data_IF_045507518961
#
_entry.id   IF_045507518961
#
_cell.length_a   1.000
_cell.length_b   1.000
_cell.length_c   1.000
_cell.angle_alpha   90.00
_cell.angle_beta   90.00
_cell.angle_gamma   90.00
#
_symmetry.space_group_name_H-M   'P 1'
#
loop_
_entity.id
_entity.type
_entity.pdbx_description
1 polymer ?
#
# COMPACT_ATOMS: atom_id res chain seq x y z
N UNK A 1 5.89 24.28 -6.11
CA UNK A 1 6.70 22.90 -6.39
C UNK A 1 6.64 22.29 -5.35
N UNK A 2 6.51 20.97 -5.55
CA UNK A 2 6.16 19.59 -4.80
C UNK A 2 8.04 19.17 -4.09
N UNK A 3 7.95 19.13 -3.12
CA UNK A 3 9.00 18.60 -2.53
C UNK A 3 9.03 17.02 -1.69
N UNK A 4 9.48 16.71 -1.01
CA UNK A 4 9.44 15.31 -0.06
C UNK A 4 10.18 16.23 1.08
N UNK A 5 9.64 15.74 2.34
CA UNK A 5 10.24 16.15 3.81
C UNK A 5 10.34 14.72 4.14
N UNK A 6 11.92 14.28 4.94
CA UNK A 6 12.19 13.21 5.64
C UNK A 6 12.17 13.22 7.24
N UNK A 7 11.58 12.46 7.67
CA UNK A 7 11.58 11.98 8.85
C UNK A 7 12.01 10.53 8.98
N UNK A 8 12.46 10.44 10.54
CA UNK A 8 12.99 8.92 10.80
C UNK A 8 12.73 8.65 12.56
N UNK A 9 12.31 7.55 12.40
CA UNK A 9 11.84 6.82 14.19
C UNK A 9 12.89 5.30 14.29
N UNK A 10 13.40 5.09 15.21
CA UNK A 10 13.64 3.90 15.94
C UNK A 10 12.97 3.65 17.12
N UNK A 11 11.48 4.18 17.32
CA UNK A 11 10.41 3.72 18.06
C UNK A 11 9.57 2.41 18.25
N UNK A 12 9.88 2.00 19.36
CA UNK A 12 9.42 0.26 19.22
C UNK A 12 7.84 0.39 19.21
N UNK A 13 7.11 0.99 19.21
CA UNK A 13 5.50 0.83 18.78
C UNK A 13 5.62 0.87 17.68
N UNK A 14 5.89 2.43 16.92
CA UNK A 14 6.15 2.31 15.09
C UNK A 14 6.74 0.84 14.60
N UNK A 15 7.71 0.28 15.09
CA UNK A 15 7.94 -1.36 14.70
C UNK A 15 7.01 -2.26 14.58
N UNK A 16 6.01 -2.29 16.18
CA UNK A 16 5.35 -3.27 16.45
C UNK A 16 4.22 -2.92 15.79
N UNK A 17 3.55 -1.99 15.20
CA UNK A 17 2.77 -1.73 14.66
C UNK A 17 2.98 -1.97 13.04
N UNK A 18 3.87 -1.62 12.46
CA UNK A 18 4.43 -2.19 11.10
C UNK A 18 4.51 -3.77 10.94
N UNK A 19 5.13 -4.54 11.60
CA UNK A 19 4.88 -5.49 11.96
C UNK A 19 3.20 -6.41 12.03
N UNK A 20 2.44 -5.99 12.52
CA UNK A 20 1.37 -6.07 12.94
C UNK A 20 0.30 -6.17 11.18
N UNK A 21 0.73 -4.69 10.99
CA UNK A 21 0.34 -4.35 9.60
C UNK A 21 0.89 -5.27 8.63
N UNK A 22 2.11 -5.64 8.38
CA UNK A 22 2.98 -6.74 7.83
C UNK A 22 2.33 -8.19 7.90
N UNK A 23 1.61 -8.52 9.14
CA UNK A 23 1.29 -9.90 9.21
C UNK A 23 -0.58 -9.70 8.65
N UNK A 24 -1.22 -8.88 8.73
CA UNK A 24 -2.21 -8.81 8.42
C UNK A 24 -2.16 -9.09 6.71
N UNK A 25 -1.24 -8.47 6.14
CA UNK A 25 -1.32 -8.43 4.96
C UNK A 25 -1.06 -9.48 4.37
N UNK A 26 0.23 -10.43 4.81
CA UNK A 26 0.49 -12.03 4.83
C UNK A 26 -0.65 -12.86 4.97
N UNK A 27 -1.50 -12.89 5.96
CA UNK A 27 -2.68 -13.27 6.17
C UNK A 27 -3.55 -13.06 5.46
N UNK A 28 -4.06 -11.97 5.08
CA UNK A 28 -5.08 -11.64 3.63
C UNK A 28 -4.38 -12.32 2.44
N UNK A 29 -2.97 -11.86 2.07
CA UNK A 29 -2.20 -12.50 0.72
C UNK A 29 -2.51 -14.41 0.99
N UNK A 30 -2.22 -14.69 1.68
CA UNK A 30 -2.42 -15.95 1.68
C UNK A 30 -3.91 -16.50 1.64
N UNK A 31 -5.42 -16.14 2.04
CA UNK A 31 -6.35 -16.44 2.19
C UNK A 31 -6.87 -16.10 0.66
N UNK A 32 -6.61 -14.95 -0.26
CA UNK A 32 -6.73 -14.17 -1.60
C UNK A 32 -6.46 -15.58 -2.33
N UNK A 33 -4.87 -16.05 -2.07
CA UNK A 33 -4.62 -16.93 -2.85
C UNK A 33 -5.25 -18.23 -2.55
N UNK A 34 -5.25 -18.51 -1.36
CA UNK A 34 -6.20 -20.07 -1.52
C UNK A 34 -7.94 -20.14 -2.07
N UNK A 35 -8.66 -18.59 -1.89
CA UNK A 35 -9.66 -18.84 -3.06
C UNK A 35 -9.14 -18.52 -4.10
N UNK A 36 -8.67 -18.16 -4.52
CA UNK A 36 -7.79 -17.84 -6.16
C UNK A 36 -7.73 -19.45 -6.41
N UNK A 37 -7.15 -20.39 -5.95
CA UNK A 37 -6.89 -22.16 -6.36
C UNK A 37 -7.88 -22.94 -6.35
N UNK A 38 -9.05 -22.44 -5.21
CA UNK A 38 -9.60 -23.54 -4.97
C UNK A 38 -11.07 -22.54 -6.27
N UNK A 39 -11.03 -21.82 -6.66
CA UNK A 39 -11.96 -21.35 -7.53
C UNK A 39 -11.48 -21.62 -9.16
N UNK A 40 -10.21 -22.12 -9.18
CA UNK A 40 -9.45 -22.59 -10.55
C UNK A 40 -8.62 -21.39 -11.03
N UNK A 41 -8.68 -20.20 -10.38
CA UNK A 41 -7.43 -19.70 -10.93
C UNK A 41 -6.33 -19.89 -10.40
N UNK A 42 -5.06 -19.54 -11.40
CA UNK A 42 -3.84 -20.06 -11.33
C UNK A 42 -2.99 -18.90 -10.07
N UNK A 43 -3.54 -18.18 -9.47
CA UNK A 43 -2.88 -17.85 -8.49
C UNK A 43 -3.20 -16.05 -8.60
N UNK A 44 -3.04 -15.22 -6.91
CA UNK A 44 -3.43 -14.02 -7.03
C UNK A 44 -2.11 -13.20 -7.18
N UNK A 45 -1.97 -12.46 -7.97
CA UNK A 45 -0.66 -11.48 -8.28
C UNK A 45 -0.28 -9.82 -8.36
N UNK A 46 -0.62 -9.46 -6.88
CA UNK A 46 -0.59 -7.88 -6.65
C UNK A 46 1.25 -7.87 -6.53
N UNK A 47 1.64 -6.38 -6.88
CA UNK A 47 2.59 -5.87 -6.27
C UNK A 47 2.46 -5.70 -4.15
N UNK A 48 3.95 -5.75 -3.67
CA UNK A 48 3.91 -5.69 -2.32
C UNK A 48 3.59 -4.69 -2.58
N UNK A 49 2.65 -4.65 -0.78
CA UNK A 49 2.15 -3.67 -0.11
C UNK A 49 1.26 -2.98 -0.03
N UNK A 50 0.53 -2.77 -1.92
CA UNK A 50 -0.64 -2.44 -2.48
C UNK A 50 -1.16 -3.68 -2.91
N UNK A 51 -2.79 -3.75 -2.27
CA UNK A 51 -4.34 -2.49 -1.77
C UNK A 51 -4.65 -2.91 -1.32
N UNK A 52 -5.70 -1.84 -0.57
CA UNK A 52 -6.96 -2.49 -0.30
C UNK A 52 -7.27 -1.02 -0.56
N UNK A 53 -8.52 -0.18 -1.51
CA UNK A 53 -9.90 -0.59 -1.13
C UNK A 53 -10.85 -0.94 -1.96
N UNK A 54 -10.91 -1.12 -2.97
CA UNK A 54 -11.34 -2.54 -3.66
C UNK A 54 -11.04 -3.18 -4.92
N UNK A 55 -10.53 -4.62 -4.48
CA UNK A 55 -9.78 -5.03 -5.45
C UNK A 55 -10.44 -5.81 -6.82
N UNK A 56 -11.60 -5.29 -7.22
CA UNK A 56 -12.04 -4.67 -8.12
C UNK A 56 -11.84 -3.52 -8.76
N UNK A 57 -10.60 -2.19 -9.10
CA UNK A 57 -10.79 -1.01 -9.47
C UNK A 57 -11.77 -1.23 -10.45
N UNK A 58 -13.11 -1.09 -10.19
CA UNK A 58 -14.39 -1.00 -11.15
C UNK A 58 -15.94 -1.27 -10.09
N UNK A 59 -15.83 -0.06 -9.26
CA UNK A 59 -17.08 1.12 -9.45
C UNK A 59 -17.46 1.92 -10.18
N UNK A 60 -16.16 2.86 -10.18
CA UNK A 60 -16.33 3.98 -10.49
C UNK A 60 -15.22 4.80 -11.89
N UNK A 61 -14.31 3.76 -12.21
CA UNK A 61 -13.23 4.62 -12.67
C UNK A 61 -12.81 3.53 -14.24
N UNK A 62 -13.02 2.64 -14.72
CA UNK A 62 -13.30 2.11 -16.08
C UNK A 62 -11.51 2.03 -16.53
N UNK A 63 -10.61 1.86 -15.46
CA UNK A 63 -9.24 1.40 -15.82
C UNK A 63 -8.60 0.66 -14.51
N UNK A 64 -7.26 -0.41 -14.57
CA UNK A 64 -6.76 -0.57 -15.69
C UNK A 64 -5.83 -1.32 -14.98
N UNK A 65 -5.54 -2.67 -15.08
CA UNK A 65 -4.64 -3.88 -15.03
C UNK A 65 -4.99 -4.37 -13.27
N UNK A 66 -5.27 -5.17 -13.00
CA UNK A 66 -5.75 -6.00 -11.91
C UNK A 66 -4.49 -7.29 -12.42
N UNK A 67 -3.31 -6.91 -12.20
CA UNK A 67 -2.40 -8.24 -11.55
C UNK A 67 -3.67 -9.42 -11.66
N UNK A 68 -4.24 -10.47 -11.83
CA UNK A 68 -4.25 -10.38 -13.20
C UNK A 68 -4.68 -11.93 -12.87
N UNK A 69 -5.87 -12.31 -12.40
CA UNK A 69 -6.46 -13.53 -12.39
C UNK A 69 -6.43 -14.60 -13.75
N UNK A 70 -5.48 -15.68 -13.63
CA UNK A 70 -5.13 -16.48 -15.16
C UNK A 70 -5.73 -17.68 -14.51
N UNK A 71 -7.15 -17.81 -15.36
CA UNK A 71 -8.17 -19.48 -15.07
C UNK A 71 -7.83 -20.43 -15.87
N UNK A 72 -7.99 -21.40 -15.85
CA UNK A 72 -7.73 -22.98 -16.40
C UNK A 72 -9.13 -23.72 -16.78
N UNK A 73 -9.95 -23.24 -16.45
CA UNK A 73 -11.65 -24.27 -16.57
C UNK A 73 -12.70 -23.78 -16.83
N UNK A 74 -13.20 -22.32 -16.69
CA UNK A 74 -14.43 -21.57 -16.84
C UNK A 74 -14.69 -19.91 -17.60
N UNK A 75 -14.20 -19.67 -18.77
CA UNK A 75 -14.56 -19.03 -19.19
C UNK A 75 -15.90 -17.65 -19.08
N UNK A 76 -16.95 -18.55 -18.30
CA UNK A 76 -18.13 -17.54 -17.97
C UNK A 76 -18.08 -16.99 -16.96
N UNK A 77 -17.32 -16.76 -16.18
CA UNK A 77 -16.87 -15.98 -15.14
C UNK A 77 -15.90 -14.43 -15.43
N UNK A 78 -15.55 -14.49 -16.52
CA UNK A 78 -14.81 -13.37 -16.95
C UNK A 78 -15.88 -12.44 -17.69
N UNK A 79 -15.39 -11.02 -17.45
CA UNK A 79 -15.98 -9.86 -18.48
C UNK A 79 -15.71 -10.34 -19.78
N UNK A 80 -16.83 -10.17 -20.83
CA UNK A 80 -16.14 -10.22 -21.96
C UNK A 80 -15.75 -9.48 -22.67
N UNK A 81 -15.48 -8.24 -22.41
CA UNK A 81 -15.09 -7.49 -22.39
C UNK A 81 -13.47 -7.63 -23.00
N UNK A 82 -13.02 -7.71 -24.06
CA UNK A 82 -11.76 -7.92 -24.14
C UNK A 82 -10.74 -7.41 -23.82
N UNK A 83 -10.95 -5.99 -23.13
CA UNK A 83 -10.35 -4.60 -23.51
C UNK A 83 -9.64 -4.45 -21.67
N UNK A 84 -10.35 -5.98 -20.84
CA UNK A 84 -10.33 -5.65 -19.38
C UNK A 84 -9.32 -6.94 -19.02
N UNK A 85 -8.05 -7.57 -18.89
CA UNK A 85 -8.17 -9.03 -18.64
C UNK A 85 -8.64 -8.96 -16.99
N UNK A 86 -9.15 -9.71 -16.80
CA UNK A 86 -9.29 -10.52 -14.92
C UNK A 86 -10.52 -10.20 -14.66
N UNK A 87 -11.39 -9.47 -15.14
CA UNK A 87 -12.57 -8.74 -14.16
C UNK A 87 -13.36 -9.96 -14.10
N UNK A 88 -13.80 -10.01 -12.63
CA UNK A 88 -15.03 -11.25 -11.84
C UNK A 88 -16.00 -10.32 -12.81
N UNK A 89 -17.35 -11.19 -13.42
CA UNK A 89 -18.52 -11.03 -13.27
C UNK A 89 -19.52 -10.89 -12.17
N UNK A 90 -19.68 -9.19 -11.76
CA UNK A 90 -20.65 -9.25 -10.50
C UNK A 90 -22.49 -9.66 -11.18
N UNK A 91 -22.55 -9.57 -12.58
CA UNK A 91 -23.69 -9.58 -13.21
C UNK A 91 -23.98 -11.29 -13.21
N UNK A 92 -23.01 -11.83 -12.95
CA UNK A 92 -23.13 -13.78 -12.78
C UNK A 92 -23.49 -14.04 -11.61
N UNK A 93 -24.23 -14.68 -10.70
CA UNK A 93 -24.45 -15.51 -9.89
C UNK A 93 -23.05 -15.93 -9.15
N UNK A 94 -22.52 -16.56 -9.83
CA UNK A 94 -21.30 -17.07 -9.24
C UNK A 94 -20.16 -16.29 -8.99
N UNK A 95 -19.83 -15.36 -10.17
CA UNK A 95 -18.61 -14.09 -10.25
C UNK A 95 -19.03 -13.38 -8.95
N UNK A 96 -20.68 -12.65 -8.72
CA UNK A 96 -21.26 -11.77 -7.78
C UNK A 96 -20.72 -12.59 -6.32
N UNK A 97 -20.91 -14.24 -6.01
CA UNK A 97 -20.36 -14.78 -4.95
C UNK A 97 -19.18 -14.56 -4.28
N UNK A 98 -18.49 -14.99 -5.61
CA UNK A 98 -16.85 -15.39 -5.42
C UNK A 98 -16.17 -13.20 -5.13
N UNK A 99 -16.62 -12.41 -5.58
CA UNK A 99 -16.58 -10.75 -5.26
C UNK A 99 -16.86 -10.77 -3.96
N UNK A 100 -17.87 -11.04 -3.33
CA UNK A 100 -18.25 -10.95 -1.48
C UNK A 100 -17.42 -11.54 -1.02
N UNK A 101 -16.48 -13.00 -1.48
CA UNK A 101 -15.99 -13.69 -1.14
C UNK A 101 -14.64 -12.55 -0.69
N UNK A 102 -14.05 -12.10 -1.84
CA UNK A 102 -13.04 -11.59 -1.73
C UNK A 102 -13.14 -10.37 -0.79
N UNK A 103 -14.22 -9.31 -1.53
CA UNK A 103 -14.39 -8.32 -0.39
C UNK A 103 -14.66 -8.39 0.78
N UNK A 104 -14.93 -9.34 1.51
CA UNK A 104 -14.84 -10.08 2.49
C UNK A 104 -13.40 -10.04 3.38
N UNK A 105 -12.50 -10.62 2.69
CA UNK A 105 -11.66 -11.07 3.41
C UNK A 105 -10.96 -9.70 3.18
N UNK A 106 -10.47 -9.08 2.69
CA UNK A 106 -9.99 -7.65 2.68
C UNK A 106 -10.73 -6.51 3.54
N UNK A 107 -11.98 -6.43 3.99
CA UNK A 107 -12.70 -5.61 4.63
C UNK A 107 -12.32 -6.74 6.24
N UNK A 108 -11.95 -8.10 6.47
CA UNK A 108 -11.66 -8.50 7.92
C UNK A 108 -10.33 -7.86 7.64
N UNK A 109 -9.52 -7.64 6.94
CA UNK A 109 -7.82 -7.79 7.60
C UNK A 109 -7.58 -6.07 7.93
N UNK A 110 -8.72 -5.19 7.36
CA UNK A 110 -8.39 -3.94 7.68
C UNK A 110 -9.24 -3.30 8.74
N UNK A 111 -10.36 -4.11 9.23
CA UNK A 111 -10.82 -3.99 10.64
C UNK A 111 -9.93 -4.60 11.28
N UNK A 112 -9.56 -5.93 11.40
CA UNK A 112 -8.00 -6.17 12.09
C UNK A 112 -7.38 -5.29 12.49
N UNK A 113 -7.06 -4.66 11.84
CA UNK A 113 -6.19 -3.26 12.47
C UNK A 113 -7.18 -1.88 12.40
N UNK A 114 -8.34 -1.94 13.37
CA UNK A 114 -8.36 -0.65 13.66
C UNK A 114 -8.91 0.12 12.62
N UNK A 115 -8.71 -0.24 11.07
CA UNK A 115 -9.18 0.66 9.91
C UNK A 115 -10.58 0.60 9.39
N UNK A 116 -11.40 1.25 9.58
CA UNK A 116 -12.45 1.77 9.10
C UNK A 116 -12.89 1.09 7.34
N UNK A 117 -13.43 0.34 7.29
CA UNK A 117 -12.84 -0.18 5.68
C UNK A 117 -13.83 1.06 4.45
N UNK A 118 -15.00 1.80 5.46
CA UNK A 118 -15.24 2.37 4.56
C UNK A 118 -14.56 4.01 4.14
N UNK A 119 -13.73 4.22 5.02
CA UNK A 119 -12.95 5.33 4.83
C UNK A 119 -11.26 5.08 4.05
N UNK A 120 -11.74 3.32 3.87
CA UNK A 120 -10.57 3.10 2.53
C UNK A 120 -11.16 3.30 1.39
N UNK A 121 -11.17 4.10 0.52
CA UNK A 121 -12.09 4.11 -0.39
C UNK A 121 -11.20 5.29 -1.32
N UNK A 122 -10.06 5.99 -1.81
CA UNK A 122 -9.31 6.80 -2.89
C UNK A 122 -8.16 7.52 -2.64
N UNK A 123 -6.95 7.60 -2.50
CA UNK A 123 -6.51 7.01 -4.12
C UNK A 123 -5.31 6.00 -3.74
N UNK A 124 -4.46 5.91 -4.50
CA UNK A 124 -4.36 4.05 -5.00
C UNK A 124 -3.13 3.31 -3.96
N UNK A 125 -3.23 3.48 -2.80
CA UNK A 125 -2.76 3.26 -1.57
C UNK A 125 -3.06 2.31 -1.16
N UNK A 126 -2.38 0.98 -1.31
CA UNK A 126 -2.88 -0.27 -0.51
C UNK A 126 -2.94 -0.56 0.98
N UNK A 127 -2.06 -1.65 1.74
CA UNK A 127 -1.88 -1.79 3.12
C UNK A 127 -0.50 -0.92 3.06
N UNK A 128 -0.07 -0.04 1.96
CA UNK A 128 0.82 0.70 2.78
C UNK A 128 0.15 2.39 2.91
N UNK A 129 -1.27 2.33 2.48
CA UNK A 129 -2.19 3.23 3.07
C UNK A 129 -2.64 3.05 4.77
N UNK A 130 -2.99 1.91 4.57
CA UNK A 130 -2.96 1.34 6.21
C UNK A 130 -2.10 1.60 7.13
N UNK A 131 -0.70 1.26 6.84
CA UNK A 131 0.47 1.76 7.76
C UNK A 131 0.51 3.08 7.85
N UNK A 132 0.46 4.35 6.78
CA UNK A 132 0.56 5.30 7.17
C UNK A 132 -0.96 6.06 7.87
N UNK A 133 -2.15 5.36 7.82
CA UNK A 133 -3.20 5.61 8.80
C UNK A 133 -2.79 5.13 10.31
N UNK A 134 -2.38 4.06 10.53
CA UNK A 134 -2.05 3.66 11.78
C UNK A 134 -0.79 4.44 12.39
N UNK A 135 0.05 4.57 11.71
CA UNK A 135 1.36 5.17 12.37
C UNK A 135 1.29 6.95 12.31
N UNK A 136 0.03 7.35 11.59
CA UNK A 136 -0.41 8.83 11.74
C UNK A 136 0.59 9.80 11.00
N UNK A 137 1.27 9.18 9.87
CA UNK A 137 2.04 9.75 9.39
C UNK A 137 1.63 9.75 7.93
N UNK A 138 0.39 9.65 7.60
CA UNK A 138 -0.77 10.27 6.26
C UNK A 138 -0.62 11.48 6.29
N UNK A 139 0.17 11.70 4.50
CA UNK A 139 -0.04 13.21 4.49
C UNK A 139 -0.31 13.54 2.78
N UNK A 140 -1.49 14.02 1.73
CA UNK A 140 -1.37 13.98 0.74
C UNK A 140 -1.15 15.64 0.43
N UNK A 141 -0.11 16.18 -0.70
CA UNK A 141 -0.23 16.84 -1.23
C UNK A 141 -0.53 17.16 -2.93
N UNK A 142 -0.94 18.31 -3.20
CA UNK A 142 -1.57 18.30 -4.37
C UNK A 142 -1.19 19.87 -5.30
N UNK A 143 -0.65 19.80 -6.46
CA UNK A 143 -0.36 20.82 -7.18
C UNK A 143 -0.17 20.51 -8.74
N UNK A 144 -0.52 21.91 -9.42
CA UNK A 144 -1.42 21.74 -10.34
C UNK A 144 -1.57 19.99 -11.50
N UNK A 145 -2.80 19.85 -10.85
CA UNK A 145 -2.75 17.89 -11.05
C UNK A 145 -2.33 16.55 -10.62
N UNK A 146 -0.91 17.04 -10.51
CA UNK A 146 0.05 16.14 -9.54
C UNK A 146 -0.47 16.00 -8.09
N UNK A 147 -0.59 14.56 -7.43
CA UNK A 147 -0.74 13.89 -6.37
C UNK A 147 0.45 13.36 -5.47
N UNK A 148 1.25 14.04 -4.57
CA UNK A 148 2.30 13.46 -4.01
C UNK A 148 1.45 12.64 -2.63
N UNK A 149 2.16 11.44 -2.09
CA UNK A 149 1.82 10.72 -1.42
C UNK A 149 2.78 10.63 -0.09
N UNK A 150 2.83 9.94 1.22
CA UNK A 150 3.31 9.93 2.08
C UNK A 150 4.09 8.22 1.84
N UNK A 151 5.34 8.12 2.15
CA UNK A 151 6.39 6.75 2.00
C UNK A 151 7.02 6.16 2.98
N UNK A 152 7.02 5.19 3.34
CA UNK A 152 8.08 4.47 4.40
C UNK A 152 8.76 3.16 3.93
N UNK A 153 9.80 3.44 4.74
CA UNK A 153 10.76 2.32 4.46
C UNK A 153 11.31 1.67 5.48
N UNK A 154 11.24 0.56 5.43
CA UNK A 154 12.11 -0.11 6.80
C UNK A 154 13.72 -0.39 6.51
N UNK A 155 14.38 -0.16 7.41
CA UNK A 155 16.24 -0.07 7.10
C UNK A 155 16.99 -0.33 8.04
N UNK A 156 17.95 -1.11 7.50
CA UNK A 156 18.81 -1.44 8.61
C UNK A 156 19.98 -1.05 8.65
N UNK A 157 20.32 -0.27 9.93
CA UNK A 157 21.31 0.42 10.09
C UNK A 157 23.17 -0.43 10.32
N UNK A 158 23.90 0.25 10.48
CA UNK A 158 24.96 -0.18 10.56
C UNK A 158 25.07 -1.45 12.00
N UNK A 159 24.24 -1.28 12.78
CA UNK A 159 24.17 -2.14 14.26
C UNK A 159 23.18 -3.45 14.07
N UNK A 160 23.13 -3.75 12.52
CA UNK A 160 21.77 -4.60 12.30
C UNK A 160 20.70 -4.40 12.97
N UNK A 161 20.31 -3.21 13.59
CA UNK A 161 18.95 -2.92 13.63
C UNK A 161 17.88 -2.10 13.05
N UNK A 162 16.60 -2.19 13.19
CA UNK A 162 15.26 -1.79 12.19
C UNK A 162 15.64 -0.29 12.65
N UNK A 163 15.61 1.11 11.42
CA UNK A 163 15.14 2.00 11.51
C UNK A 163 14.20 2.54 10.52
N UNK A 164 13.13 3.73 10.84
CA UNK A 164 12.11 3.46 10.05
C UNK A 164 12.50 4.71 9.26
N UNK A 165 12.00 4.95 8.08
CA UNK A 165 12.63 6.17 7.50
C UNK A 165 10.99 6.97 6.55
N UNK A 166 10.55 7.80 6.68
CA UNK A 166 9.28 8.09 6.07
C UNK A 166 9.41 9.58 4.97
N UNK A 167 8.93 9.92 4.18
CA UNK A 167 8.77 10.59 3.38
C UNK A 167 7.51 11.75 3.25
N UNK A 168 7.20 12.38 3.35
CA UNK A 168 5.86 13.41 3.04
C UNK A 168 5.96 14.43 2.42
N UNK A 169 5.24 14.07 1.34
CA UNK A 169 5.28 15.35 -0.20
C UNK A 169 4.69 16.71 0.71
N UNK A 170 5.55 17.59 -0.16
CA UNK A 170 4.77 19.05 0.35
C UNK A 170 4.78 19.86 -0.61
N UNK A 171 4.03 20.80 -0.16
CA UNK A 171 3.60 22.57 -1.38
C UNK A 171 4.33 23.32 -0.95
N UNK A 172 5.92 23.66 -1.51
CA UNK A 172 6.40 24.47 -1.43
C UNK A 172 5.85 25.91 -1.70
N UNK A 173 5.29 26.76 -1.00
CA UNK A 173 5.31 28.00 -1.53
C UNK A 173 5.73 29.24 -1.34
N UNK A 174 5.63 29.94 -3.35
CA UNK A 174 6.20 31.47 -2.99
C UNK A 174 7.60 30.63 -4.02
N UNK A 175 8.67 32.19 -3.81
CA UNK A 175 9.96 32.12 -4.43
C UNK A 175 10.84 31.99 -2.98
N UNK A 176 10.38 31.76 -1.69
CA UNK A 176 11.06 31.35 -0.69
C UNK A 176 10.65 29.83 -0.06
N UNK A 177 11.62 29.16 0.22
CA UNK A 177 11.76 27.49 0.40
C UNK A 177 10.40 27.54 2.03
N UNK A 178 9.74 28.44 1.98
CA UNK A 178 8.33 27.94 2.80
C UNK A 178 7.34 26.69 2.64
N UNK A 179 7.75 25.84 3.24
CA UNK A 179 6.63 24.82 3.14
C UNK A 179 5.35 24.19 4.44
N UNK A 180 4.27 24.19 4.29
CA UNK A 180 3.47 23.58 5.13
C UNK A 180 4.60 22.07 6.05
N UNK A 181 4.56 22.26 7.15
CA UNK A 181 4.93 21.61 8.04
C UNK A 181 3.96 20.16 8.16
N UNK A 182 4.12 18.93 7.91
CA UNK A 182 3.20 17.87 7.74
C UNK A 182 3.18 18.06 9.36
N UNK A 183 1.82 17.60 9.83
CA UNK A 183 1.20 17.38 11.22
C UNK A 183 1.97 15.58 11.08
N UNK A 184 2.84 15.53 12.05
CA UNK A 184 4.07 14.16 12.00
C UNK A 184 3.70 13.84 13.70
N UNK A 185 3.77 12.56 14.26
CA UNK A 185 3.99 12.20 15.33
C UNK A 185 5.50 12.88 16.15
N UNK A 186 5.91 13.41 17.29
CA UNK A 186 6.66 13.75 18.09
C UNK A 186 7.91 12.74 17.90
N UNK A 187 8.01 11.12 18.26
CA UNK A 187 8.61 10.14 17.65
C UNK A 187 9.14 10.22 16.67
N UNK A 188 9.13 10.89 15.75
CA UNK A 188 9.56 11.12 14.45
C UNK A 188 10.75 12.06 14.55
N UNK A 189 11.55 12.02 14.39
CA UNK A 189 12.73 12.96 14.28
C UNK A 189 13.25 13.44 12.69
N UNK A 190 13.13 14.96 12.47
CA UNK A 190 13.34 15.46 10.76
C UNK A 190 14.65 15.02 10.42
N UNK A 191 15.15 14.59 8.95
CA UNK A 191 16.46 14.38 8.60
C UNK A 191 16.05 15.28 7.60
N UNK A 192 17.55 15.78 7.06
CA UNK A 192 17.97 16.83 5.67
C UNK A 192 17.47 14.83 4.63
N UNK A 193 17.80 15.64 3.15
CA UNK A 193 17.53 14.58 1.77
C UNK A 193 19.02 13.55 1.89
N UNK A 194 19.91 14.42 2.44
CA UNK A 194 21.48 13.89 2.54
C UNK A 194 21.52 12.80 3.75
N UNK A 195 21.28 12.95 4.64
CA UNK A 195 21.11 11.96 5.68
C UNK A 195 20.13 11.05 5.31
N UNK A 196 18.82 10.73 4.64
CA UNK A 196 18.08 9.63 4.19
C UNK A 196 18.88 9.29 3.38
N UNK A 197 19.75 9.63 1.96
CA UNK A 197 20.53 9.08 1.23
C UNK A 197 21.34 8.08 1.82
N UNK A 198 22.01 8.56 2.98
CA UNK A 198 23.21 7.57 3.56
C UNK A 198 22.39 6.43 4.24
N UNK A 199 21.30 6.72 5.25
CA UNK A 199 20.72 5.57 5.48
C UNK A 199 19.96 4.19 4.30
N UNK A 200 19.87 4.92 3.33
CA UNK A 200 19.43 3.85 2.25
C UNK A 200 20.71 2.91 1.95
N UNK A 201 21.61 4.82 1.42
CA UNK A 201 23.02 3.41 0.91
C UNK A 201 23.60 2.78 1.81
N UNK A 202 23.64 2.81 3.40
CA UNK A 202 23.69 1.58 4.65
C UNK A 202 22.94 0.48 4.51
N UNK A 203 22.01 0.83 4.26
CA UNK A 203 20.83 -0.30 4.10
C UNK A 203 21.30 -1.73 2.84
N UNK A 204 21.47 -0.41 1.68
CA UNK A 204 22.22 -1.43 -0.04
C UNK A 204 23.12 -1.76 0.63
N UNK A 205 24.34 -1.23 1.06
CA UNK A 205 25.45 -2.29 0.95
C UNK A 205 25.29 -3.03 2.31
N UNK A 206 24.59 -3.54 3.54
CA UNK A 206 24.44 -4.42 3.70
C UNK A 206 23.82 -5.26 3.39
N UNK A 207 22.62 -5.54 2.28
CA UNK A 207 21.97 -6.01 1.70
C UNK A 207 22.44 -6.92 0.65
N UNK A 208 23.50 -6.17 -0.05
CA UNK A 208 24.63 -6.89 -0.95
C UNK A 208 25.53 -7.84 -0.43
N UNK A 209 25.52 -7.43 0.90
CA UNK A 209 26.93 -8.32 1.97
C UNK A 209 26.24 -9.77 2.10
N UNK A 210 24.50 -9.83 1.89
CA UNK A 210 24.50 -11.32 2.62
C UNK A 210 23.85 -12.08 1.08
N UNK A 211 22.97 -10.66 0.18
CA UNK A 211 23.19 -11.96 -1.04
C UNK A 211 24.66 -12.31 -1.75
#
# INVERSE_FOLDING_TARGET
MMIETFYRTDDMKVRNTYEEVLSAYQLWFRLTNQLCNDEGFEGFTAHDFCVPDLFLRSVECHIQRVSGFRQFKEQCLISPDNTIPFALRTDHEHGSALFNKFNGISKAALTSLGIDPIRFGNPPFGFAKAVFLILNIHHEAKLNGLVGYSQLWALENQLDEILFVCSLPVVGCGRIPFYETPAIPPYWLPITGTEAIDLFNTHNTKMRKRG
#
